data_IF_307075685064
#
_entry.id   IF_307075685064
#
_cell.length_a   1.000
_cell.length_b   1.000
_cell.length_c   1.000
_cell.angle_alpha   90.00
_cell.angle_beta   90.00
_cell.angle_gamma   90.00
#
_symmetry.space_group_name_H-M   'P 1'
#
loop_
_entity.id
_entity.type
_entity.pdbx_description
1 polymer ?
#
# COMPACT_ATOMS: atom_id res chain seq x y z
N UNK A 1 -27.05 20.39 -0.86
CA UNK A 1 -25.37 20.05 -0.32
C UNK A 1 -25.18 19.05 -0.48
N UNK A 2 -25.61 17.58 -1.13
CA UNK A 2 -25.33 16.23 -0.95
C UNK A 2 -24.74 16.31 -2.35
N UNK A 3 -25.12 17.09 -3.77
CA UNK A 3 -24.42 17.23 -5.04
C UNK A 3 -23.14 17.30 -5.26
N UNK A 4 -22.50 17.64 -4.25
CA UNK A 4 -21.08 17.51 -4.68
C UNK A 4 -19.93 16.34 -3.44
N UNK A 5 -21.09 15.55 -3.40
CA UNK A 5 -20.02 14.56 -2.23
C UNK A 5 -19.13 13.59 -2.97
N UNK A 6 -18.98 12.18 -2.97
CA UNK A 6 -18.49 11.37 -3.51
C UNK A 6 -17.16 11.90 -4.96
N UNK A 7 -17.45 11.47 -5.84
CA UNK A 7 -16.49 11.76 -7.58
C UNK A 7 -15.96 13.15 -7.44
N UNK A 8 -17.66 13.78 -7.20
CA UNK A 8 -17.15 15.53 -7.53
C UNK A 8 -16.56 16.26 -6.27
N UNK A 9 -16.61 15.49 -5.18
CA UNK A 9 -16.04 16.26 -4.22
C UNK A 9 -14.73 16.70 -4.24
N UNK A 10 -14.12 18.46 -3.78
CA UNK A 10 -13.09 19.19 -3.65
C UNK A 10 -12.49 19.34 -2.33
N UNK A 11 -11.80 19.36 -1.96
CA UNK A 11 -11.15 19.97 -0.59
C UNK A 11 -11.05 21.12 -0.20
N UNK A 12 -10.94 22.13 -1.29
CA UNK A 12 -10.79 23.35 -1.18
C UNK A 12 -12.17 24.16 -0.57
N UNK A 13 -13.23 23.53 -1.53
CA UNK A 13 -14.50 23.78 -1.15
C UNK A 13 -15.15 23.28 0.19
N UNK A 14 -14.38 22.60 0.52
CA UNK A 14 -15.12 21.83 2.22
C UNK A 14 -14.43 22.19 3.02
N UNK A 15 -12.94 22.98 2.92
CA UNK A 15 -12.29 23.66 4.01
C UNK A 15 -12.88 24.74 4.20
N UNK A 16 -13.18 25.54 3.28
CA UNK A 16 -13.87 26.71 3.42
C UNK A 16 -15.81 26.71 4.23
N UNK A 17 -16.24 25.63 4.17
CA UNK A 17 -17.53 25.22 4.86
C UNK A 17 -17.57 24.76 6.37
N UNK A 18 -16.43 24.18 6.60
CA UNK A 18 -16.24 23.86 8.04
C UNK A 18 -16.18 24.74 8.98
N UNK A 19 -16.25 25.67 9.55
CA UNK A 19 -16.22 26.23 10.74
C UNK A 19 -16.02 25.30 11.63
N UNK A 20 -14.78 25.08 12.16
CA UNK A 20 -13.75 24.22 12.93
C UNK A 20 -14.61 24.45 13.93
N UNK A 21 -15.68 23.17 14.55
CA UNK A 21 -16.31 22.59 15.70
C UNK A 21 -15.13 22.49 16.60
N UNK A 22 -14.89 23.42 17.53
CA UNK A 22 -13.51 23.23 18.72
C UNK A 22 -14.07 21.95 19.16
N UNK A 23 -12.90 21.02 18.96
CA UNK A 23 -12.72 19.75 19.72
C UNK A 23 -12.10 20.19 20.92
N UNK A 24 -12.70 19.93 21.74
CA UNK A 24 -12.55 19.83 23.18
C UNK A 24 -10.96 19.77 23.88
N UNK A 25 -9.99 20.41 24.45
CA UNK A 25 -8.89 20.45 24.83
C UNK A 25 -8.26 19.13 25.35
N UNK A 26 -9.24 18.78 26.20
CA UNK A 26 -9.20 17.44 27.14
C UNK A 26 -9.28 16.14 26.46
N UNK A 27 -10.23 16.37 25.21
CA UNK A 27 -10.41 14.98 24.46
C UNK A 27 -8.78 15.09 23.76
N UNK A 28 -8.50 16.07 23.22
CA UNK A 28 -6.78 16.00 22.78
C UNK A 28 -5.58 15.28 23.64
N UNK A 29 -5.66 15.91 24.69
CA UNK A 29 -4.48 15.42 25.58
C UNK A 29 -4.70 14.19 26.34
N UNK A 30 -5.96 13.72 26.55
CA UNK A 30 -6.25 12.40 26.77
C UNK A 30 -5.81 11.27 25.49
N UNK A 31 -6.33 11.98 24.04
CA UNK A 31 -5.54 11.04 22.67
C UNK A 31 -4.30 10.80 23.16
N UNK A 32 -3.41 12.21 22.72
CA UNK A 32 -2.36 11.90 22.88
C UNK A 32 -1.61 11.08 24.50
N UNK A 33 -1.98 11.13 25.37
CA UNK A 33 -1.39 10.27 26.21
C UNK A 33 -1.57 9.10 26.09
N UNK A 34 -2.98 8.65 25.58
CA UNK A 34 -2.82 7.04 25.25
C UNK A 34 -2.54 6.55 24.55
N UNK A 35 -1.60 7.35 22.88
CA UNK A 35 -0.91 6.79 21.95
C UNK A 35 0.91 6.95 22.91
N UNK A 36 0.77 8.05 23.33
CA UNK A 36 2.59 7.89 24.11
C UNK A 36 2.43 6.69 25.06
N UNK A 37 1.74 6.42 25.69
CA UNK A 37 1.88 5.60 26.52
C UNK A 37 1.61 3.83 25.64
N UNK A 38 1.16 3.68 24.51
CA UNK A 38 0.80 2.32 23.88
C UNK A 38 2.38 2.63 23.14
N UNK A 39 3.09 3.26 22.37
CA UNK A 39 4.51 4.11 21.57
C UNK A 39 5.24 2.92 22.94
N UNK A 40 5.15 3.78 23.91
CA UNK A 40 6.31 3.36 25.06
C UNK A 40 6.42 1.41 25.75
N UNK A 41 4.94 1.42 25.60
CA UNK A 41 4.79 -0.53 26.09
C UNK A 41 5.09 -0.79 24.80
N UNK A 42 5.05 -0.53 23.35
CA UNK A 42 5.41 -0.98 22.07
C UNK A 42 6.85 -1.47 22.05
N UNK A 43 7.43 -0.28 22.51
CA UNK A 43 8.69 -0.35 22.50
C UNK A 43 9.48 -1.12 23.79
N UNK A 44 9.05 -1.06 24.51
CA UNK A 44 9.77 -2.18 25.61
C UNK A 44 9.02 -3.62 25.88
N UNK A 45 8.00 -4.04 24.84
CA UNK A 45 7.67 -5.26 24.33
C UNK A 45 8.76 -5.60 23.12
N UNK A 46 8.99 -4.35 22.62
CA UNK A 46 10.43 -4.98 21.04
C UNK A 46 11.64 -5.25 21.94
N UNK A 47 12.01 -4.58 22.92
CA UNK A 47 13.23 -4.54 23.56
C UNK A 47 13.62 -6.11 24.47
N UNK A 48 12.00 -6.49 24.93
CA UNK A 48 12.27 -8.00 26.03
C UNK A 48 11.99 -8.90 24.80
N UNK A 49 11.31 -9.13 24.20
CA UNK A 49 10.84 -9.93 22.98
C UNK A 49 11.66 -10.16 21.65
N UNK A 50 12.44 -8.94 20.99
CA UNK A 50 13.08 -9.07 20.04
C UNK A 50 14.32 -9.57 20.29
N UNK A 51 14.38 -10.82 19.87
CA UNK A 51 15.71 -11.34 19.45
C UNK A 51 16.64 -10.61 18.81
N UNK A 52 17.82 -9.65 19.70
CA UNK A 52 18.40 -9.60 18.64
C UNK A 52 19.20 -10.68 17.68
N UNK A 53 19.25 -10.55 16.71
CA UNK A 53 20.06 -11.17 15.71
C UNK A 53 21.44 -10.22 15.21
N UNK A 54 22.07 -11.15 15.79
CA UNK A 54 23.46 -10.05 16.59
C UNK A 54 24.50 -10.43 15.40
N UNK A 55 24.27 -9.63 14.22
CA UNK A 55 25.70 -9.15 13.64
C UNK A 55 26.26 -8.02 14.29
N UNK A 56 27.34 -8.92 15.47
CA UNK A 56 27.55 -8.28 16.61
C UNK A 56 29.03 -7.49 15.95
N UNK A 57 28.96 -6.74 15.00
CA UNK A 57 29.74 -6.00 14.63
C UNK A 57 30.18 -4.22 15.61
N UNK A 58 30.44 -4.32 16.75
CA UNK A 58 30.90 -2.96 17.40
C UNK A 58 31.77 -2.21 16.16
N UNK A 59 30.95 -1.49 15.25
CA UNK A 59 31.61 -1.01 13.35
C UNK A 59 31.49 0.66 14.20
N UNK A 60 32.40 1.23 14.77
CA UNK A 60 32.79 2.66 14.63
C UNK A 60 31.74 3.61 14.13
N UNK A 61 31.47 4.63 14.31
CA UNK A 61 30.58 5.31 13.61
C UNK A 61 30.68 5.36 11.83
N UNK A 62 32.00 5.90 11.91
CA UNK A 62 32.50 6.03 10.20
C UNK A 62 32.42 4.55 9.67
N UNK A 63 32.12 3.63 10.37
CA UNK A 63 32.18 1.81 9.55
C UNK A 63 29.72 2.23 9.06
N UNK A 64 29.52 2.85 10.25
CA UNK A 64 28.27 2.98 9.95
C UNK A 64 27.80 3.75 9.03
N UNK A 65 28.37 4.61 8.76
CA UNK A 65 28.37 6.25 7.91
C UNK A 65 28.71 5.33 6.21
N UNK A 66 30.13 4.59 6.44
CA UNK A 66 30.34 4.05 5.01
C UNK A 66 29.27 3.20 4.33
N UNK A 67 28.36 2.35 5.83
CA UNK A 67 27.75 0.80 5.47
C UNK A 67 26.51 1.93 4.78
N UNK A 68 25.81 2.73 5.52
CA UNK A 68 24.99 3.32 5.25
C UNK A 68 25.21 4.13 4.00
N UNK A 69 26.27 4.70 3.51
CA UNK A 69 26.41 5.03 2.24
C UNK A 69 26.80 3.99 1.14
N UNK A 70 27.06 3.06 1.55
CA UNK A 70 27.33 2.08 0.73
C UNK A 70 25.81 1.06 0.23
N UNK A 71 25.35 1.13 1.13
CA UNK A 71 24.12 1.15 1.22
C UNK A 71 22.40 1.90 0.07
N UNK A 72 23.25 3.03 0.74
CA UNK A 72 22.62 4.07 -0.65
C UNK A 72 22.78 4.35 -1.82
N UNK A 73 24.37 4.12 -2.60
CA UNK A 73 25.07 3.83 -3.35
C UNK A 73 24.43 2.67 -3.90
N UNK A 74 24.61 1.35 -3.30
CA UNK A 74 23.69 0.41 -3.94
C UNK A 74 21.77 0.20 -4.17
N UNK A 75 21.16 1.18 -3.56
CA UNK A 75 19.35 1.56 -3.68
C UNK A 75 19.86 2.10 -5.08
N UNK A 76 20.42 3.24 -5.38
CA UNK A 76 20.31 3.82 -6.63
C UNK A 76 20.92 3.31 -7.46
N UNK A 77 22.09 2.33 -7.16
CA UNK A 77 22.49 1.56 -8.92
C UNK A 77 21.66 0.30 -9.09
N UNK A 78 20.76 -0.11 -7.79
CA UNK A 78 19.28 -1.05 -7.92
C UNK A 78 18.22 -0.49 -8.23
N UNK A 79 18.02 0.81 -8.35
CA UNK A 79 17.36 1.83 -9.31
C UNK A 79 17.25 1.23 -11.05
N UNK A 80 19.06 1.43 -11.04
CA UNK A 80 19.14 0.99 -12.90
C UNK A 80 18.26 -0.64 -12.74
N UNK A 81 18.51 -1.96 -12.09
CA UNK A 81 18.11 -3.19 -12.50
C UNK A 81 16.53 -2.80 -13.27
N UNK A 82 16.17 -2.96 -14.42
CA UNK A 82 15.06 -3.31 -14.71
C UNK A 82 13.68 -3.93 -13.95
N UNK A 83 14.01 -4.95 -13.57
CA UNK A 83 12.56 -5.49 -12.45
C UNK A 83 12.42 -4.70 -11.43
N UNK A 84 13.33 -3.82 -10.91
CA UNK A 84 13.05 -2.96 -9.54
C UNK A 84 12.18 -1.95 -10.65
N UNK A 85 12.91 -0.91 -11.81
CA UNK A 85 12.12 -0.18 -12.49
C UNK A 85 10.74 -0.29 -12.42
N UNK A 86 10.71 -1.44 -13.10
CA UNK A 86 9.10 -2.35 -13.29
C UNK A 86 7.94 -2.42 -12.38
N UNK A 87 8.86 -2.29 -10.80
CA UNK A 87 8.21 -2.70 -9.89
C UNK A 87 7.56 -1.20 -9.21
N UNK A 88 8.36 -0.05 -9.63
CA UNK A 88 8.19 1.23 -9.26
C UNK A 88 6.26 1.59 -9.37
N UNK A 89 5.79 1.78 -10.54
CA UNK A 89 4.50 2.55 -10.55
C UNK A 89 3.19 1.58 -9.27
N UNK A 90 3.78 0.03 -9.37
CA UNK A 90 3.13 -0.83 -8.66
C UNK A 90 3.45 -0.27 -6.94
N UNK A 91 4.42 0.09 -6.25
CA UNK A 91 4.61 0.13 -5.44
C UNK A 91 4.64 2.06 -5.20
N UNK A 92 4.25 2.43 -5.78
CA UNK A 92 3.74 4.24 -5.68
C UNK A 92 2.38 4.02 -5.65
N UNK A 93 1.41 3.14 -6.44
CA UNK A 93 0.34 2.67 -6.48
C UNK A 93 -0.24 2.02 -4.80
N UNK A 94 0.64 1.09 -4.59
CA UNK A 94 -0.02 0.79 -3.22
C UNK A 94 0.35 2.51 -1.91
N UNK A 95 1.02 3.06 -2.46
CA UNK A 95 1.19 4.48 -1.39
C UNK A 95 -0.09 5.20 -1.89
N UNK A 96 -0.53 4.95 -3.17
CA UNK A 96 -1.50 6.57 -3.02
C UNK A 96 -3.00 5.62 -2.73
N UNK A 97 -3.26 4.33 -2.85
CA UNK A 97 -4.47 3.85 -2.51
C UNK A 97 -4.68 3.94 -0.92
N UNK A 98 -3.73 3.75 -0.17
CA UNK A 98 -3.60 3.79 1.23
C UNK A 98 -3.96 5.30 1.85
N UNK A 99 -3.25 6.30 1.10
CA UNK A 99 -2.96 7.43 1.33
C UNK A 99 -4.89 8.01 1.01
N UNK A 100 -5.31 7.48 -0.42
CA UNK A 100 -6.77 7.67 -0.37
C UNK A 100 -7.63 7.18 0.34
N UNK A 101 -7.60 5.55 1.30
CA UNK A 101 -8.54 5.64 1.56
C UNK A 101 -8.80 6.03 3.06
N UNK A 102 -7.68 6.51 3.83
CA UNK A 102 -7.55 7.23 4.96
C UNK A 102 -7.78 8.50 4.84
N UNK A 103 -7.59 9.47 3.81
CA UNK A 103 -7.56 10.81 4.08
C UNK A 103 -9.54 10.93 3.00
N UNK A 104 -9.30 10.35 1.68
CA UNK A 104 -10.27 11.04 0.55
C UNK A 104 -11.62 10.33 0.73
N UNK A 105 -11.46 8.69 1.08
CA UNK A 105 -12.69 8.08 1.04
C UNK A 105 -13.47 8.63 2.43
N UNK A 106 -12.63 8.44 3.45
CA UNK A 106 -13.42 8.99 4.91
C UNK A 106 -13.91 10.34 4.79
N UNK A 107 -13.49 11.50 4.01
CA UNK A 107 -13.81 13.07 3.84
C UNK A 107 -15.30 12.68 2.99
N UNK A 108 -14.59 12.60 1.79
CA UNK A 108 -15.32 12.55 0.44
C UNK A 108 -16.88 11.50 0.54
N UNK A 109 -16.22 10.45 0.99
CA UNK A 109 -17.57 9.31 0.64
C UNK A 109 -18.35 9.28 1.74
N UNK A 110 -17.59 9.48 3.19
CA UNK A 110 -17.89 8.64 4.26
C UNK A 110 -19.07 10.00 5.21
N UNK A 111 -17.62 11.45 5.62
CA UNK A 111 -17.80 12.27 6.51
C UNK A 111 -18.57 13.56 5.57
N UNK A 112 -18.81 13.32 4.25
CA UNK A 112 -19.76 14.38 3.16
C UNK A 112 -21.15 13.80 3.27
N UNK A 113 -21.19 12.55 2.99
CA UNK A 113 -22.84 11.83 2.85
C UNK A 113 -23.08 11.23 4.21
N UNK A 114 -22.60 11.01 5.25
CA UNK A 114 -23.25 10.32 6.75
C UNK A 114 -22.45 11.21 7.74
N UNK A 115 -22.64 10.95 8.71
CA UNK A 115 -22.43 11.44 9.90
C UNK A 115 -20.66 11.08 9.79
N UNK A 116 -19.32 11.85 10.25
CA UNK A 116 -18.69 11.83 10.28
C UNK A 116 -18.01 10.16 12.04
N UNK A 117 -18.96 10.58 12.90
CA UNK A 117 -18.57 9.74 14.17
C UNK A 117 -18.99 7.71 12.97
N UNK A 118 -18.95 7.57 11.95
CA UNK A 118 -19.28 6.33 10.99
C UNK A 118 -18.04 6.00 10.49
N UNK A 119 -17.01 6.98 10.39
CA UNK A 119 -15.79 6.97 9.95
C UNK A 119 -14.66 5.73 10.67
N UNK A 120 -14.63 5.88 11.81
CA UNK A 120 -14.03 4.47 13.18
C UNK A 120 -15.12 3.33 12.26
N UNK A 121 -16.38 2.94 12.33
CA UNK A 121 -16.75 2.15 12.58
C UNK A 121 -16.37 1.34 10.70
N UNK A 122 -16.73 2.02 10.00
CA UNK A 122 -16.39 1.73 8.63
C UNK A 122 -14.79 1.42 8.76
N UNK A 123 -13.64 2.11 8.95
CA UNK A 123 -12.27 1.73 9.16
C UNK A 123 -12.08 0.49 10.06
N UNK A 124 -12.68 0.33 11.25
CA UNK A 124 -12.68 -1.28 11.94
C UNK A 124 -13.18 -2.30 10.83
N UNK A 125 -14.04 -2.19 10.04
CA UNK A 125 -14.84 -3.27 8.55
C UNK A 125 -13.70 -3.29 8.10
N UNK A 126 -13.37 -2.28 7.39
CA UNK A 126 -11.49 -2.66 6.55
C UNK A 126 -10.84 -3.15 7.47
N UNK A 127 -10.03 -2.92 8.59
CA UNK A 127 -9.07 -3.46 9.38
C UNK A 127 -9.20 -5.15 9.56
N UNK A 128 -10.58 -5.28 9.94
CA UNK A 128 -11.25 -6.66 9.95
C UNK A 128 -11.08 -7.57 8.97
N UNK A 129 -11.80 -7.08 7.83
CA UNK A 129 -11.38 -7.80 5.86
C UNK A 129 -9.55 -7.82 6.35
N UNK A 130 -8.90 -6.89 6.09
CA UNK A 130 -7.46 -6.66 6.02
C UNK A 130 -6.80 -7.98 6.36
N UNK A 131 -7.23 -7.67 8.12
CA UNK A 131 -6.37 -9.13 8.65
C UNK A 131 -6.96 -10.16 8.74
N UNK A 132 -8.21 -10.72 7.85
CA UNK A 132 -8.90 -12.36 7.87
C UNK A 132 -8.02 -12.35 6.59
N UNK A 133 -8.40 -11.44 5.70
CA UNK A 133 -7.89 -11.81 4.12
C UNK A 133 -5.79 -11.78 4.41
N UNK A 134 -5.23 -11.41 4.86
CA UNK A 134 -3.85 -11.18 4.88
C UNK A 134 -3.53 -12.68 5.39
N UNK A 135 -4.43 -13.40 6.32
CA UNK A 135 -4.15 -14.58 6.74
C UNK A 135 -4.19 -15.61 5.63
N UNK A 136 -5.48 -15.50 5.22
CA UNK A 136 -6.13 -16.20 4.38
C UNK A 136 -5.64 -16.59 3.06
N UNK A 137 -4.75 -15.20 2.39
CA UNK A 137 -3.90 -14.98 0.81
C UNK A 137 -2.80 -15.57 1.25
N UNK A 138 -2.01 -15.47 2.62
CA UNK A 138 -0.58 -15.69 2.79
C UNK A 138 -0.74 -17.30 3.08
N UNK A 139 -1.92 -18.08 2.78
CA UNK A 139 -1.81 -19.68 2.94
C UNK A 139 -2.57 -20.02 1.23
N UNK A 140 -3.25 -19.29 1.01
CA UNK A 140 -3.81 -19.35 -0.73
C UNK A 140 -2.85 -19.46 -1.33
N UNK A 141 -1.39 -18.67 -1.53
CA UNK A 141 -0.57 -18.22 -2.33
C UNK A 141 0.10 -19.99 -2.66
N UNK A 142 0.05 -20.36 -1.52
CA UNK A 142 0.60 -21.79 -1.95
C UNK A 142 0.60 -22.92 -2.39
N UNK A 143 -1.32 -22.43 -2.96
CA UNK A 143 -1.88 -23.44 -3.44
C UNK A 143 -2.16 -22.98 -5.19
N UNK A 144 -2.46 -21.68 -5.32
CA UNK A 144 -3.14 -20.79 -6.62
C UNK A 144 -2.17 -20.44 -7.50
N UNK A 145 -1.22 -20.52 -6.70
CA UNK A 145 0.04 -19.29 -6.71
C UNK A 145 0.08 -17.54 -7.68
N UNK A 146 0.92 -16.71 -7.19
CA UNK A 146 0.99 -15.37 -6.60
C UNK A 146 0.21 -14.66 -7.72
N UNK A 147 0.60 -15.09 -9.05
CA UNK A 147 -0.05 -14.61 -10.51
C UNK A 147 -1.28 -14.95 -9.91
N UNK A 148 -2.42 -15.41 -9.58
CA UNK A 148 -4.21 -15.66 -9.52
C UNK A 148 -4.33 -14.57 -8.14
N UNK A 149 -3.85 -14.21 -7.19
CA UNK A 149 -3.61 -13.75 -6.29
C UNK A 149 -3.97 -12.03 -6.54
N UNK A 150 -2.56 -11.73 -7.41
CA UNK A 150 -2.93 -10.55 -7.65
C UNK A 150 -3.80 -10.33 -9.20
N UNK A 151 -4.36 -10.73 -9.74
CA UNK A 151 -5.11 -10.85 -10.30
C UNK A 151 -7.06 -10.60 -9.90
N UNK A 152 -6.84 -11.39 -8.72
CA UNK A 152 -8.09 -11.05 -7.80
C UNK A 152 -8.10 -10.15 -7.34
N UNK A 153 -6.85 -9.43 -6.66
CA UNK A 153 -6.62 -8.34 -5.88
C UNK A 153 -6.81 -6.79 -7.07
N UNK A 154 -6.25 -6.74 -8.15
CA UNK A 154 -6.32 -6.00 -9.43
C UNK A 154 -7.80 -6.35 -9.73
N UNK A 155 -8.82 -6.84 -9.96
CA UNK A 155 -10.39 -6.99 -10.33
C UNK A 155 -10.98 -6.61 -9.10
N UNK A 156 -10.83 -6.77 -7.74
CA UNK A 156 -11.32 -6.45 -7.06
C UNK A 156 -10.76 -4.69 -6.98
N UNK A 157 -9.78 -3.84 -6.68
CA UNK A 157 -9.69 -2.41 -6.99
C UNK A 157 -10.25 -2.18 -7.85
N UNK A 158 -10.27 -2.48 -9.54
CA UNK A 158 -10.96 -1.99 -10.27
C UNK A 158 -12.00 -1.56 -10.01
N UNK A 159 -13.21 -2.64 -9.75
CA UNK A 159 -14.54 -2.71 -9.19
C UNK A 159 -14.70 -1.43 -8.70
N UNK A 160 -14.39 -1.96 -7.54
CA UNK A 160 -14.36 -0.77 -6.44
C UNK A 160 -14.09 0.82 -6.80
N UNK A 161 -13.14 1.12 -7.90
CA UNK A 161 -12.42 2.52 -8.06
C UNK A 161 -13.73 2.66 -9.14
N UNK A 162 -13.89 1.53 -10.29
CA UNK A 162 -15.19 2.28 -10.76
C UNK A 162 -16.37 2.17 -10.31
N UNK A 163 -16.74 1.71 -9.69
CA UNK A 163 -17.82 1.65 -8.33
C UNK A 163 -18.36 3.38 -7.84
N UNK A 164 -17.01 3.50 -7.41
CA UNK A 164 -16.78 4.98 -7.00
C UNK A 164 -16.55 6.43 -7.83
N UNK A 165 -16.63 5.79 -9.13
CA UNK A 165 -16.58 7.33 -10.18
C UNK A 165 -18.00 6.92 -11.13
N UNK A 166 -18.92 5.63 -10.62
CA UNK A 166 -20.14 6.17 -11.09
C UNK A 166 -20.94 6.21 -10.22
N UNK A 167 -20.98 5.79 -8.92
CA UNK A 167 -21.85 5.57 -7.77
C UNK A 167 -21.91 6.70 -7.11
N UNK A 168 -22.94 7.67 -6.86
CA UNK A 168 -23.21 8.77 -6.28
C UNK A 168 -23.95 8.62 -4.76
N UNK A 169 -22.85 8.68 -3.94
CA UNK A 169 -23.13 8.48 -2.59
C UNK A 169 -24.50 8.94 -1.75
N UNK A 170 -25.37 7.97 -1.59
CA UNK A 170 -26.71 8.73 -0.70
C UNK A 170 -26.72 8.34 0.07
N UNK A 171 -27.33 9.06 1.15
CA UNK A 171 -27.90 8.83 2.59
C UNK A 171 -28.44 7.85 3.79
N UNK A 172 -29.18 7.10 2.10
CA UNK A 172 -29.95 5.90 2.97
C UNK A 172 -29.17 4.26 2.76
N UNK A 173 -28.11 4.59 2.39
CA UNK A 173 -27.02 3.39 1.80
C UNK A 173 -25.98 2.84 2.64
N UNK A 174 -25.38 3.62 3.94
CA UNK A 174 -24.31 3.28 4.67
C UNK A 174 -23.76 2.00 4.67
N UNK A 175 -24.29 0.68 4.41
CA UNK A 175 -24.10 -0.53 3.87
C UNK A 175 -23.49 -0.46 3.08
N UNK A 176 -23.32 -0.26 1.67
CA UNK A 176 -22.30 -0.02 0.95
C UNK A 176 -21.10 0.29 1.15
N UNK A 177 -20.87 1.22 2.00
CA UNK A 177 -19.53 1.90 2.26
C UNK A 177 -19.19 1.00 3.57
N UNK A 178 -19.94 0.60 4.22
CA UNK A 178 -19.36 -0.82 4.46
C UNK A 178 -18.45 -2.01 3.74
N UNK A 179 -19.23 -2.27 2.92
CA UNK A 179 -18.83 -3.59 1.66
C UNK A 179 -17.91 -2.83 1.22
N UNK A 180 -17.65 -1.50 0.40
CA UNK A 180 -16.98 -0.99 0.36
C UNK A 180 -15.00 -0.85 0.86
N UNK A 181 -15.61 -0.68 1.86
CA UNK A 181 -13.90 -0.77 2.96
C UNK A 181 -13.86 -1.87 3.08
N UNK A 182 -14.75 -2.65 3.17
CA UNK A 182 -14.79 -4.02 3.29
C UNK A 182 -14.07 -4.94 1.74
N UNK A 183 -14.33 -4.67 1.07
CA UNK A 183 -13.44 -4.91 -0.34
C UNK A 183 -12.10 -4.28 -0.43
N UNK A 184 -12.34 -2.76 0.02
CA UNK A 184 -10.87 -2.47 -0.18
C UNK A 184 -9.84 -3.34 1.09
N UNK A 185 -10.29 -3.45 2.35
CA UNK A 185 -9.45 -4.21 3.03
C UNK A 185 -8.80 -5.71 2.52
N UNK A 186 -9.72 -6.13 1.68
CA UNK A 186 -9.47 -7.96 1.30
C UNK A 186 -8.49 -7.55 -0.06
N UNK A 187 -8.41 -6.36 -0.73
CA UNK A 187 -7.87 -6.08 -1.97
C UNK A 187 -5.74 -5.67 -1.53
N UNK A 188 -6.58 -4.19 -0.36
CA UNK A 188 -4.72 -3.97 0.48
C UNK A 188 -4.04 -4.86 0.76
N UNK A 189 -5.17 -6.50 1.64
CA UNK A 189 -3.96 -7.30 2.39
C UNK A 189 -3.26 -8.06 1.24
N UNK A 190 -3.87 -8.54 0.10
CA UNK A 190 -3.45 -8.88 -1.35
C UNK A 190 -2.01 -8.11 -1.46
N UNK A 191 -1.92 -6.70 -2.11
CA UNK A 191 -1.22 -6.04 -2.55
C UNK A 191 0.10 -6.07 -1.39
N UNK A 192 -0.48 -5.41 -0.29
CA UNK A 192 0.59 -5.78 0.87
C UNK A 192 1.25 -6.95 0.83
N UNK A 193 1.02 -8.22 1.16
CA UNK A 193 1.31 -9.37 1.62
C UNK A 193 2.59 -9.70 0.03
N UNK A 194 1.32 -9.76 -0.86
CA UNK A 194 2.08 -10.02 -2.08
C UNK A 194 3.12 -9.63 -2.41
N UNK A 195 2.89 -8.32 -2.73
CA UNK A 195 4.30 -7.33 -2.78
C UNK A 195 5.32 -7.54 -2.42
N UNK A 196 5.10 -7.38 -0.78
CA UNK A 196 6.26 -7.73 0.01
C UNK A 196 7.04 -9.37 -0.04
N UNK A 197 6.39 -10.25 -0.53
CA UNK A 197 7.10 -11.25 -0.92
C UNK A 197 7.24 -11.57 -2.20
N UNK A 198 7.05 -10.89 -2.77
CA UNK A 198 7.82 -10.60 -4.36
C UNK A 198 8.38 -9.63 -4.33
N UNK A 199 9.06 -9.05 -3.52
CA UNK A 199 9.76 -8.33 -3.21
C UNK A 199 11.14 -9.25 -2.23
N UNK A 200 10.34 -9.81 -1.55
CA UNK A 200 11.60 -11.00 -1.34
C UNK A 200 12.18 -11.81 -2.04
N UNK A 201 11.28 -12.29 -3.13
CA UNK A 201 11.88 -13.56 -4.00
C UNK A 201 12.59 -12.77 -5.15
N UNK A 202 12.15 -11.93 -5.10
CA UNK A 202 13.31 -11.25 -6.60
C UNK A 202 14.28 -10.71 -6.06
N UNK A 203 14.79 -10.23 -5.08
CA UNK A 203 16.09 -9.73 -3.99
C UNK A 203 16.45 -10.54 -3.13
N UNK A 204 16.64 -11.56 -2.84
CA UNK A 204 16.93 -12.62 -1.90
C UNK A 204 18.52 -11.82 -2.06
N UNK A 205 19.18 -11.65 -2.78
CA UNK A 205 21.14 -11.38 -2.31
C UNK A 205 21.21 -10.27 -1.91
N UNK A 206 19.79 -9.06 -2.23
CA UNK A 206 20.61 -7.59 -1.79
C UNK A 206 18.34 -6.97 -1.20
N UNK A 207 18.35 -7.70 0.02
CA UNK A 207 17.14 -7.80 0.32
C UNK A 207 17.05 -6.23 1.10
N UNK A 208 17.78 -5.83 1.79
CA UNK A 208 17.75 -4.86 2.20
C UNK A 208 17.73 -3.79 1.41
N UNK A 209 18.66 -3.55 0.37
CA UNK A 209 18.36 -2.68 -0.63
C UNK A 209 17.05 -2.61 -1.91
N UNK A 210 16.65 -3.62 -1.45
CA UNK A 210 15.24 -3.93 -2.21
C UNK A 210 14.07 -3.02 -1.38
N UNK A 211 13.85 -4.01 0.00
CA UNK A 211 13.06 -3.38 0.65
C UNK A 211 13.31 -1.95 0.82
N UNK A 212 14.43 -1.41 1.28
CA UNK A 212 14.66 0.44 1.40
C UNK A 212 13.82 0.72 -0.02
N UNK A 213 14.16 0.49 -0.97
CA UNK A 213 13.69 1.19 -2.22
C UNK A 213 11.98 1.19 -2.43
N UNK A 214 11.26 -0.41 -1.50
CA UNK A 214 10.09 -0.90 -1.55
C UNK A 214 9.71 0.56 -0.89
N UNK A 215 10.06 0.77 0.07
CA UNK A 215 8.99 1.67 1.44
C UNK A 215 9.67 3.58 0.72
N UNK A 216 10.47 3.46 -0.18
CA UNK A 216 10.77 4.49 -0.66
C UNK A 216 9.78 4.99 -1.51
N UNK A 217 9.36 4.19 -2.28
CA UNK A 217 8.16 4.63 -3.34
C UNK A 217 7.49 4.37 -3.10
N UNK A 218 6.60 3.43 -1.92
CA UNK A 218 5.55 3.41 -1.54
C UNK A 218 5.12 4.86 -0.70
N UNK A 219 6.73 5.61 -0.03
CA UNK A 219 6.41 6.79 0.34
C UNK A 219 6.61 8.11 -0.25
N UNK A 220 7.09 8.18 -1.69
CA UNK A 220 6.38 9.07 -2.56
C UNK A 220 4.87 8.98 -2.92
N UNK A 221 4.84 7.98 -3.35
CA UNK A 221 3.02 7.71 -3.37
C UNK A 221 2.32 8.78 -2.40
N UNK A 222 2.63 7.92 -0.92
CA UNK A 222 2.34 9.24 0.38
C UNK A 222 2.59 10.66 -0.17
N UNK A 223 3.19 10.95 -0.04
CA UNK A 223 3.91 12.29 -0.80
C UNK A 223 3.51 13.21 -1.50
N UNK A 224 3.22 11.85 -3.01
CA UNK A 224 2.80 12.55 -3.79
C UNK A 224 0.88 12.96 -3.79
N UNK A 225 0.38 11.99 -3.49
CA UNK A 225 -1.14 12.14 -3.22
C UNK A 225 -1.17 13.49 -2.44
N UNK A 226 -0.56 13.89 -1.20
CA UNK A 226 -0.67 15.05 -0.47
C UNK A 226 -0.77 15.77 -0.83
N UNK A 227 0.09 16.16 -1.91
CA UNK A 227 0.84 17.87 -2.75
C UNK A 227 -0.61 17.68 -3.73
N UNK A 228 -0.70 17.10 -4.46
CA UNK A 228 -1.93 17.08 -5.27
C UNK A 228 -3.23 17.00 -5.23
N UNK A 229 -3.48 16.33 -3.77
CA UNK A 229 -5.16 16.18 -3.29
C UNK A 229 -5.67 17.80 -2.94
N UNK A 230 -5.37 18.86 -2.48
CA UNK A 230 -5.61 20.08 -2.62
C UNK A 230 -6.27 20.95 -3.53
N UNK A 231 -5.71 20.32 -4.83
CA UNK A 231 -5.62 21.11 -6.11
C UNK A 231 -6.64 20.71 -7.67
N UNK A 232 -7.18 19.09 -7.00
CA UNK A 232 -7.79 18.32 -8.25
C UNK A 232 -8.53 17.64 -6.91
N UNK A 233 -9.90 17.31 -8.11
CA UNK A 233 -11.36 16.84 -7.70
C UNK A 233 -11.34 15.01 -7.36
N UNK A 234 -11.94 14.40 -6.42
CA UNK A 234 -11.68 12.98 -6.34
C UNK A 234 -11.87 12.11 -7.76
N UNK A 235 -12.48 12.33 -9.10
CA UNK A 235 -12.63 12.23 -9.64
C UNK A 235 -11.47 12.06 -10.60
N UNK A 236 -10.79 12.98 -10.33
CA UNK A 236 -9.03 12.96 -10.81
C UNK A 236 -8.40 12.19 -10.25
N UNK A 237 -8.02 11.85 -9.04
CA UNK A 237 -7.78 11.07 -7.97
C UNK A 237 -8.47 9.71 -8.29
N UNK A 238 -9.23 9.48 -8.58
CA UNK A 238 -9.40 8.04 -8.95
C UNK A 238 -9.17 7.63 -10.33
N UNK A 239 -9.04 8.47 -11.08
CA UNK A 239 -8.28 8.02 -12.44
C UNK A 239 -6.73 7.94 -12.47
N UNK A 240 -6.04 8.88 -11.97
CA UNK A 240 -4.32 8.50 -11.61
C UNK A 240 -4.35 7.68 -10.68
N UNK A 241 -5.32 7.02 -9.31
CA UNK A 241 -5.41 5.72 -9.36
C UNK A 241 -5.35 4.54 -10.24
N UNK A 242 -6.53 4.64 -10.96
CA UNK A 242 -6.44 3.30 -12.32
C UNK A 242 -5.19 3.58 -13.14
N UNK A 243 -4.87 4.78 -13.53
CA UNK A 243 -3.17 4.72 -14.95
C UNK A 243 -2.41 4.09 -13.36
N UNK A 244 -2.19 4.45 -12.53
CA UNK A 244 -1.03 3.83 -11.57
C UNK A 244 -1.35 1.99 -11.46
N UNK A 245 -2.14 1.81 -11.54
CA UNK A 245 -2.51 0.59 -11.01
C UNK A 245 -2.40 -0.54 -12.39
N UNK A 246 -2.80 -0.02 -13.63
CA UNK A 246 -2.81 -0.23 -14.78
C UNK A 246 -1.05 -0.27 -15.19
N UNK A 247 -0.34 0.09 -15.41
CA UNK A 247 0.76 0.50 -15.31
C UNK A 247 2.04 -0.50 -14.10
N UNK A 248 1.45 -0.38 -13.05
CA UNK A 248 2.29 -1.23 -12.31
C UNK A 248 1.83 -2.85 -12.82
N UNK A 249 0.28 -3.12 -13.25
CA UNK A 249 0.51 -4.65 -13.17
C UNK A 249 0.92 -5.03 -14.12
N UNK A 250 1.13 -4.22 -15.72
CA UNK A 250 1.53 -3.92 -17.21
C UNK A 250 3.24 -4.46 -16.60
N UNK A 251 3.75 -4.06 -16.12
CA UNK A 251 4.90 -4.14 -15.20
C UNK A 251 5.05 -5.14 -14.35
N UNK A 252 4.23 -5.76 -13.70
CA UNK A 252 4.21 -6.63 -12.48
C UNK A 252 4.46 -8.13 -13.86
N UNK A 253 2.98 -8.36 -15.11
CA UNK A 253 2.79 -8.78 -15.80
C UNK A 253 4.33 -9.23 -16.89
N UNK A 254 4.98 -8.20 -17.06
CA UNK A 254 6.37 -8.19 -17.73
C UNK A 254 7.30 -8.96 -17.14
N UNK A 255 7.85 -8.67 -15.72
CA UNK A 255 9.06 -9.40 -14.84
C UNK A 255 8.59 -10.75 -15.25
N UNK A 256 7.39 -11.34 -14.90
CA UNK A 256 6.82 -12.60 -14.59
C UNK A 256 7.29 -13.16 -15.71
N UNK A 257 6.89 -12.58 -16.91
CA UNK A 257 7.22 -12.79 -18.24
C UNK A 257 8.66 -12.92 -18.39
N UNK A 258 9.22 -11.96 -18.07
CA UNK A 258 10.62 -12.59 -18.08
C UNK A 258 11.26 -13.68 -17.28
N UNK A 259 10.91 -13.53 -16.36
CA UNK A 259 11.60 -14.99 -14.93
C UNK A 259 11.02 -16.42 -16.13
N UNK A 260 10.01 -16.64 -16.71
CA UNK A 260 9.35 -17.85 -17.37
C UNK A 260 10.40 -17.95 -18.34
N UNK A 261 10.60 -17.01 -19.38
CA UNK A 261 11.57 -17.29 -20.05
C UNK A 261 12.87 -17.71 -20.30
N UNK A 262 13.07 -16.66 -19.09
CA UNK A 262 15.17 -17.10 -18.48
C UNK A 262 14.74 -18.34 -17.92
N UNK A 263 13.87 -18.95 -17.18
CA UNK A 263 13.82 -20.63 -16.79
C UNK A 263 13.93 -21.35 -17.63
N UNK A 264 13.11 -21.38 -18.93
CA UNK A 264 12.91 -22.23 -20.19
C UNK A 264 14.33 -22.44 -20.91
N UNK A 265 15.26 -21.04 -20.89
CA UNK A 265 16.55 -21.09 -21.41
C UNK A 265 17.12 -21.95 -20.65
N UNK A 266 17.29 -21.51 -19.02
CA UNK A 266 18.50 -22.45 -18.48
C UNK A 266 17.44 -23.98 -18.44
N UNK A 267 16.58 -23.93 -18.23
CA UNK A 267 16.20 -25.82 -18.70
C UNK A 267 16.66 -26.23 -19.97
N UNK A 268 16.20 -25.23 -21.10
CA UNK A 268 16.97 -26.08 -22.53
C UNK A 268 18.50 -25.85 -22.44
N UNK A 269 19.36 -25.29 -22.05
CA UNK A 269 20.69 -25.26 -21.59
C UNK A 269 21.15 -26.78 -20.93
N UNK A 270 20.50 -26.59 -19.75
CA UNK A 270 21.24 -28.01 -18.61
C UNK A 270 20.83 -29.20 -19.58
N UNK A 271 19.15 -29.26 -20.47
CA UNK A 271 18.95 -31.00 -21.09
C UNK A 271 20.01 -30.85 -22.18
N UNK A 272 20.68 -29.71 -23.05
CA UNK A 272 21.61 -29.86 -24.18
C UNK A 272 22.85 -30.13 -23.87
N UNK A 273 23.25 -30.10 -22.22
CA UNK A 273 24.48 -30.62 -21.81
C UNK A 273 24.38 -31.75 -20.80
N UNK A 274 23.11 -32.24 -20.89
CA UNK A 274 23.03 -33.97 -20.57
C UNK A 274 22.58 -34.82 -21.77
N UNK A 275 22.11 -34.07 -22.81
CA UNK A 275 22.31 -34.73 -24.23
C UNK A 275 24.25 -35.39 -24.53
N UNK A 276 24.61 -34.25 -24.47
CA UNK A 276 26.29 -34.61 -24.75
C UNK A 276 27.31 -35.53 -24.00
N UNK A 277 26.75 -36.06 -22.75
CA UNK A 277 27.22 -37.43 -22.17
C UNK A 277 26.94 -38.24 -22.20
#
# INVERSE_FOLDING_TARGET
>A
MYDKCGADFSEQEYQGAQVAKKIDRKTIDLLCIIYVCLCICSMIILIIFLDQRRTASHEKISVMVRKSLKLLISTIKHMREINQLLLIPLTIWSGLEQTFLFTQFTKAFISCTFNPKYVGLILIAYGLCDSISSFVFGQLVKHVGRWSCFAIATLISYSLIITMLVWHPSSDQIVILFIIAGLWGVADAVWQTQTNAFYGVLFVDNSEAGFSNYRLWESVGFAFFYIITPYIRIRSILIILLVFLSTGISGYALIEYRCRINEKKEKNTKNNQMSQL
#
